data_IF_620978934061
#
_entry.id   IF_620978934061
#
_cell.length_a   1.000
_cell.length_b   1.000
_cell.length_c   1.000
_cell.angle_alpha   90.00
_cell.angle_beta   90.00
_cell.angle_gamma   90.00
#
_symmetry.space_group_name_H-M   'P 1'
#
loop_
_entity.id
_entity.type
_entity.pdbx_description
1 polymer ?
#
# COMPACT_ATOMS: atom_id res chain seq x y z
N UNK A 1 -4.34 8.45 -3.58
CA UNK A 1 -4.13 9.17 -4.56
C UNK A 1 -3.42 10.98 -4.31
N UNK A 2 -4.44 11.18 -3.53
CA UNK A 2 -4.31 12.88 -3.00
C UNK A 2 -2.94 12.68 -2.31
N UNK A 3 -2.82 12.19 -0.84
CA UNK A 3 -1.66 12.35 -0.26
C UNK A 3 -0.38 12.40 -0.92
N UNK A 4 -0.39 11.52 -2.03
CA UNK A 4 0.61 11.38 -3.19
C UNK A 4 1.02 12.35 -3.77
N UNK A 5 -0.12 12.84 -4.33
CA UNK A 5 0.48 14.06 -5.05
C UNK A 5 0.32 15.75 -4.05
N UNK A 6 -0.24 15.64 -2.97
CA UNK A 6 0.48 16.47 -2.00
C UNK A 6 1.73 16.42 -1.16
N UNK A 7 2.38 15.20 -1.04
CA UNK A 7 3.76 14.88 -0.67
C UNK A 7 4.81 15.21 -1.87
N UNK A 8 4.28 15.02 -2.95
CA UNK A 8 5.48 15.28 -4.68
C UNK A 8 5.12 17.03 -4.40
N UNK A 9 4.41 17.55 -4.20
CA UNK A 9 4.11 18.93 -4.55
C UNK A 9 4.56 19.78 -3.01
N UNK A 10 4.70 18.97 -2.12
CA UNK A 10 5.20 19.41 -1.01
C UNK A 10 6.21 19.39 -0.39
N UNK A 11 7.28 18.31 -0.99
CA UNK A 11 8.09 18.05 -0.80
C UNK A 11 9.62 18.35 -2.26
N UNK A 12 8.83 18.77 -2.90
CA UNK A 12 9.80 18.22 -4.17
C UNK A 12 9.41 19.77 -5.30
N UNK A 13 10.85 20.37 -5.73
CA UNK A 13 10.27 21.21 -6.75
C UNK A 13 10.61 20.53 -8.03
N UNK A 14 10.24 21.21 -8.97
CA UNK A 14 10.38 20.61 -10.78
C UNK A 14 11.79 20.89 -10.96
N UNK A 15 12.39 20.39 -11.80
CA UNK A 15 13.53 19.48 -12.32
C UNK A 15 14.59 18.79 -11.13
N UNK A 16 13.91 18.56 -9.82
CA UNK A 16 14.50 17.87 -9.09
C UNK A 16 14.28 16.31 -9.58
N UNK A 17 15.38 15.49 -9.15
CA UNK A 17 15.57 14.27 -9.26
C UNK A 17 14.75 13.53 -8.17
N UNK A 18 13.96 12.45 -8.68
CA UNK A 18 13.70 11.40 -7.67
C UNK A 18 13.63 10.13 -8.09
N UNK A 19 14.05 9.32 -7.11
CA UNK A 19 13.85 7.85 -7.50
C UNK A 19 12.79 7.32 -6.87
N UNK A 20 12.26 6.36 -8.13
CA UNK A 20 10.43 5.83 -7.69
C UNK A 20 10.80 4.65 -7.76
N UNK A 21 10.37 3.62 -7.23
CA UNK A 21 10.59 2.05 -6.46
C UNK A 21 9.50 1.56 -7.25
N UNK A 22 9.29 1.05 -8.46
CA UNK A 22 8.44 0.32 -9.88
C UNK A 22 8.09 -1.16 -9.56
N UNK A 23 7.27 -1.83 -8.28
CA UNK A 23 7.43 -3.21 -7.92
C UNK A 23 5.82 -3.31 -8.16
N UNK A 24 4.92 -2.59 -8.90
CA UNK A 24 3.90 -2.28 -9.56
C UNK A 24 2.83 -1.32 -9.59
N UNK A 25 1.62 -1.36 -9.96
CA UNK A 25 0.90 -0.04 -10.39
C UNK A 25 0.88 1.30 -9.97
N UNK A 26 1.30 0.68 -7.92
CA UNK A 26 1.11 2.20 -6.92
C UNK A 26 2.89 2.77 -7.32
N UNK A 27 3.59 1.74 -7.35
CA UNK A 27 5.08 2.21 -7.78
C UNK A 27 5.17 3.30 -9.25
N UNK A 28 4.36 2.66 -9.90
CA UNK A 28 4.53 3.26 -11.26
C UNK A 28 3.58 4.31 -11.28
N UNK A 29 2.57 4.73 -10.08
CA UNK A 29 2.03 6.04 -9.92
C UNK A 29 3.02 7.45 -8.88
N UNK A 30 3.49 6.26 -8.17
CA UNK A 30 4.97 7.78 -8.40
C UNK A 30 5.78 8.25 -9.44
N UNK A 31 6.30 7.47 -9.98
CA UNK A 31 6.64 7.99 -11.25
C UNK A 31 5.49 9.05 -12.50
N UNK A 32 4.45 8.36 -12.24
CA UNK A 32 3.83 9.32 -13.00
C UNK A 32 3.20 10.80 -12.65
N UNK A 33 2.91 11.04 -10.97
CA UNK A 33 3.17 12.05 -9.98
C UNK A 33 4.24 12.67 -10.10
N UNK A 34 5.16 12.33 -10.03
CA UNK A 34 6.43 13.13 -10.14
C UNK A 34 6.79 13.66 -11.83
N UNK A 35 6.38 13.12 -12.45
CA UNK A 35 6.52 13.97 -13.72
C UNK A 35 5.41 14.61 -14.31
N UNK A 36 4.44 14.85 -13.78
CA UNK A 36 3.25 15.89 -13.81
C UNK A 36 3.57 16.87 -12.98
N UNK A 37 4.19 17.03 -12.04
CA UNK A 37 4.65 17.76 -11.18
C UNK A 37 5.91 18.70 -11.88
N UNK A 38 7.00 18.24 -13.02
CA UNK A 38 7.74 18.62 -13.68
C UNK A 38 8.85 17.88 -12.92
N UNK A 39 9.41 17.10 -12.37
CA UNK A 39 10.32 16.52 -11.30
C UNK A 39 11.32 15.26 -12.48
N UNK A 40 12.78 14.96 -12.16
CA UNK A 40 12.96 14.31 -13.09
C UNK A 40 12.96 12.89 -12.28
N UNK A 41 11.84 11.81 -12.66
CA UNK A 41 11.34 10.53 -12.01
C UNK A 41 12.34 9.51 -12.61
N UNK A 42 12.92 9.13 -11.93
CA UNK A 42 14.10 7.93 -12.44
C UNK A 42 13.44 6.53 -11.98
N UNK A 43 13.12 5.57 -12.55
CA UNK A 43 12.44 4.52 -11.86
C UNK A 43 13.32 3.53 -11.78
N UNK A 44 12.97 2.98 -10.96
CA UNK A 44 13.98 1.45 -10.20
C UNK A 44 13.05 0.28 -10.33
N UNK A 45 12.99 0.15 -11.56
CA UNK A 45 12.18 -1.34 -11.87
C UNK A 45 12.41 -2.81 -11.30
N UNK A 46 11.52 -3.06 -10.65
CA UNK A 46 11.60 -4.24 -9.70
C UNK A 46 10.42 -5.07 -10.94
N UNK A 47 10.68 -6.74 -11.20
CA UNK A 47 9.88 -7.50 -10.92
C UNK A 47 8.60 -7.37 -10.15
N UNK A 48 7.80 -7.81 -11.07
CA UNK A 48 6.35 -7.77 -10.20
C UNK A 48 6.42 -8.99 -9.37
N UNK A 49 5.81 -8.53 -7.73
CA UNK A 49 6.01 -10.04 -7.20
C UNK A 49 6.78 -10.08 -6.93
N UNK A 50 8.16 -9.28 -6.58
CA UNK A 50 9.52 -9.03 -5.94
C UNK A 50 9.79 -8.05 -5.08
N UNK A 51 10.17 -7.77 -4.19
CA UNK A 51 10.77 -6.64 -2.86
C UNK A 51 11.93 -6.05 -3.66
N UNK A 52 11.89 -4.85 -3.74
CA UNK A 52 13.55 -4.03 -4.07
C UNK A 52 14.16 -4.74 -2.43
N UNK A 53 15.95 -4.70 -3.55
CA UNK A 53 16.31 -4.82 -2.13
C UNK A 53 17.20 -3.36 -1.87
N UNK A 54 17.18 -2.98 -0.66
CA UNK A 54 18.11 -2.10 0.05
C UNK A 54 19.49 -1.93 -0.92
N UNK A 55 20.25 -2.72 -1.07
CA UNK A 55 21.36 -2.84 -2.12
C UNK A 55 20.94 -2.23 -3.29
N UNK A 56 19.98 -2.50 -4.28
CA UNK A 56 19.74 -1.46 -5.00
C UNK A 56 19.27 -0.34 -5.32
N UNK A 57 18.80 0.11 -3.92
CA UNK A 57 18.51 1.83 -3.42
C UNK A 57 19.72 2.29 -4.11
N UNK A 58 20.54 1.68 -2.66
CA UNK A 58 22.15 2.32 -2.59
C UNK A 58 22.70 2.20 -4.03
N UNK A 59 22.72 1.38 -5.33
CA UNK A 59 23.58 1.06 -6.12
C UNK A 59 23.17 2.43 -7.11
N UNK A 60 21.61 2.73 -6.74
CA UNK A 60 21.62 3.75 -7.54
C UNK A 60 21.43 5.54 -6.86
N UNK A 61 21.47 5.19 -5.83
CA UNK A 61 21.56 6.55 -4.87
C UNK A 61 23.28 7.05 -5.33
N UNK A 62 24.28 5.73 -5.56
CA UNK A 62 25.80 6.11 -5.30
C UNK A 62 25.97 6.55 -6.70
N UNK A 63 24.42 6.38 -7.96
CA UNK A 63 25.47 5.94 -9.09
C UNK A 63 24.74 7.59 -9.66
N UNK A 64 23.53 7.94 -9.10
CA UNK A 64 23.43 9.58 -9.53
C UNK A 64 22.88 10.62 -7.89
N UNK A 65 24.05 10.86 -7.31
CA UNK A 65 23.74 12.00 -6.61
C UNK A 65 23.18 13.17 -6.32
N UNK A 66 22.64 13.23 -7.42
CA UNK A 66 21.73 14.51 -7.89
C UNK A 66 20.15 14.09 -7.27
N UNK A 67 19.84 13.01 -6.98
CA UNK A 67 18.45 11.91 -6.47
C UNK A 67 18.63 12.88 -5.15
N UNK A 68 17.21 13.49 -5.44
CA UNK A 68 16.80 14.34 -3.73
C UNK A 68 15.60 13.68 -2.97
N UNK A 69 15.29 12.36 -3.63
CA UNK A 69 14.34 11.78 -2.88
C UNK A 69 13.98 10.68 -3.52
N UNK A 70 13.71 9.68 -2.63
CA UNK A 70 12.82 8.36 -3.00
C UNK A 70 11.85 7.89 -2.36
N UNK A 71 10.77 7.84 -3.40
CA UNK A 71 9.48 7.54 -3.62
C UNK A 71 9.35 6.26 -3.37
N UNK A 72 8.39 5.49 -2.43
CA UNK A 72 8.36 4.28 -1.85
C UNK A 72 6.92 3.59 -1.64
N UNK A 73 6.79 2.61 -1.83
CA UNK A 73 5.33 1.85 -0.98
C UNK A 73 5.90 1.14 -0.31
N UNK A 74 5.26 0.54 0.93
CA UNK A 74 5.62 0.10 2.17
C UNK A 74 4.58 -1.69 1.80
N UNK A 75 3.54 -1.43 1.19
CA UNK A 75 2.76 -2.39 0.40
C UNK A 75 2.45 -2.24 -0.87
N UNK A 76 3.31 -2.96 -1.96
CA UNK A 76 2.56 -2.98 -2.99
C UNK A 76 1.10 -3.61 -3.66
N UNK A 77 0.10 -2.90 -3.11
CA UNK A 77 -1.30 -3.65 -3.37
C UNK A 77 -1.61 -4.25 -4.69
N UNK A 78 -1.30 -3.77 -5.67
CA UNK A 78 -1.23 -4.50 -6.69
C UNK A 78 -0.54 -5.87 -7.36
N UNK A 79 0.28 -6.00 -6.33
CA UNK A 79 1.25 -7.47 -6.26
C UNK A 79 1.40 -8.00 -5.03
N UNK A 80 0.98 -7.88 -3.43
CA UNK A 80 0.74 -8.22 -2.71
C UNK A 80 2.19 -8.14 -1.77
N UNK A 81 3.08 -6.92 -2.30
CA UNK A 81 4.90 -7.69 -1.96
C UNK A 81 4.86 -6.31 -0.97
N UNK A 82 5.87 -6.57 0.67
CA UNK A 82 6.08 -5.86 1.53
C UNK A 82 7.48 -5.67 1.21
N UNK A 83 7.95 -4.03 0.73
CA UNK A 83 9.23 -3.19 0.60
C UNK A 83 9.65 -3.13 2.25
N UNK A 84 11.06 -3.58 2.25
CA UNK A 84 11.67 -3.28 3.61
C UNK A 84 12.07 -2.00 3.43
N UNK A 85 11.07 -1.27 3.65
CA UNK A 85 11.50 0.47 4.08
C UNK A 85 12.52 0.79 5.09
N UNK A 86 12.28 0.01 6.12
CA UNK A 86 12.81 0.32 7.01
C UNK A 86 14.72 0.28 6.95
N UNK A 87 15.10 -0.42 5.74
CA UNK A 87 16.63 -1.04 5.59
C UNK A 87 16.12 0.05 4.24
N UNK A 88 15.40 0.41 3.82
CA UNK A 88 15.59 1.53 2.58
C UNK A 88 16.10 3.04 3.36
N UNK A 89 15.54 3.46 4.46
CA UNK A 89 15.04 4.81 5.45
C UNK A 89 17.00 4.37 5.98
N UNK A 90 17.70 3.65 5.78
CA UNK A 90 19.36 3.22 6.30
C UNK A 90 19.94 4.35 4.93
N UNK A 91 19.51 4.02 3.90
CA UNK A 91 20.41 4.46 2.57
C UNK A 91 20.05 5.39 2.37
N UNK A 92 18.74 5.98 2.57
CA UNK A 92 18.75 7.48 2.21
C UNK A 92 19.29 8.27 3.15
N UNK A 93 19.17 7.90 4.22
CA UNK A 93 19.20 8.83 5.48
C UNK A 93 21.19 9.02 5.69
N UNK A 94 21.52 8.47 4.84
CA UNK A 94 23.23 8.15 4.73
C UNK A 94 24.07 8.94 3.90
N UNK A 95 22.38 9.35 2.48
CA UNK A 95 22.91 10.27 1.62
C UNK A 95 21.94 11.71 1.88
N UNK A 96 21.62 11.74 2.91
CA UNK A 96 20.84 13.17 2.57
C UNK A 96 19.82 13.35 1.92
N UNK A 97 19.18 11.98 1.00
CA UNK A 97 17.93 11.54 0.36
C UNK A 97 16.68 11.59 1.35
N UNK A 98 15.80 12.53 1.01
CA UNK A 98 14.05 12.37 1.82
C UNK A 98 13.63 11.03 1.37
N UNK A 99 12.86 9.96 2.16
CA UNK A 99 12.14 8.79 1.97
C UNK A 99 10.79 9.25 2.17
N UNK A 100 9.92 8.88 0.97
CA UNK A 100 8.33 9.59 1.20
C UNK A 100 8.58 8.00 0.82
N UNK A 101 6.69 7.41 1.92
CA UNK A 101 6.48 6.38 1.53
C UNK A 101 4.97 6.21 1.84
N UNK A 102 4.73 5.55 0.76
CA UNK A 102 3.27 5.17 0.92
C UNK A 102 3.08 4.18 1.50
N UNK A 103 2.19 4.19 2.69
CA UNK A 103 1.71 3.38 3.64
C UNK A 103 0.07 3.14 3.36
N UNK A 104 -0.68 3.20 1.97
CA UNK A 104 -2.22 2.96 1.97
C UNK A 104 -2.65 1.69 2.82
N UNK A 105 -1.57 0.93 1.97
CA UNK A 105 -1.75 -0.58 2.65
C UNK A 105 -1.17 -1.55 3.48
N UNK A 106 -0.76 -0.49 4.02
CA UNK A 106 0.23 -0.77 5.34
C UNK A 106 -0.32 -0.30 6.08
N UNK A 107 -0.03 0.90 6.86
CA UNK A 107 -0.67 1.70 8.06
C UNK A 107 -1.97 0.79 8.65
N UNK A 108 -1.55 0.66 9.94
CA UNK A 108 -2.67 -0.11 10.71
C UNK A 108 -2.63 -1.48 10.72
N UNK A 109 -2.04 -2.37 9.40
CA UNK A 109 -1.94 -3.32 9.03
C UNK A 109 -0.24 -4.18 9.34
N UNK A 110 0.68 -3.66 9.30
CA UNK A 110 1.79 -3.96 9.37
C UNK A 110 2.62 -2.81 10.53
N UNK A 111 4.05 -3.29 10.86
CA UNK A 111 4.62 -2.37 11.88
C UNK A 111 5.18 -1.52 10.58
N UNK A 112 5.05 0.09 10.63
CA UNK A 112 6.16 0.92 10.34
C UNK A 112 5.84 2.44 11.10
N UNK A 113 6.68 2.40 11.88
CA UNK A 113 7.28 3.31 13.14
C UNK A 113 7.90 4.48 12.58
N UNK A 114 7.17 5.29 12.23
CA UNK A 114 8.06 6.17 10.93
C UNK A 114 9.32 6.57 11.90
N UNK A 115 9.08 7.42 13.07
CA UNK A 115 10.07 8.01 13.56
C UNK A 115 11.28 7.50 13.57
N UNK A 116 11.33 5.73 14.61
CA UNK A 116 12.20 4.97 14.93
C UNK A 116 12.84 4.43 13.30
N UNK A 117 12.15 4.55 12.19
CA UNK A 117 12.54 3.89 10.87
C UNK A 117 13.64 5.09 10.14
N UNK A 118 12.98 6.10 10.58
CA UNK A 118 13.37 7.57 10.40
C UNK A 118 12.66 7.86 8.51
N UNK A 119 11.37 7.70 8.62
CA UNK A 119 10.94 8.16 7.71
C UNK A 119 10.62 9.31 7.72
N UNK A 120 10.85 10.50 6.26
CA UNK A 120 10.80 11.73 6.29
C UNK A 120 9.16 12.15 5.65
N UNK A 121 8.37 11.15 5.10
CA UNK A 121 7.01 11.33 4.73
C UNK A 121 6.37 10.03 4.78
N UNK A 122 5.34 9.38 6.09
CA UNK A 122 4.60 8.43 5.72
C UNK A 122 3.01 9.13 5.16
N UNK A 123 2.34 8.37 4.36
CA UNK A 123 1.20 8.58 4.10
C UNK A 123 0.17 7.45 4.26
N UNK A 124 -1.29 7.24 4.23
CA UNK A 124 -1.79 6.44 4.33
C UNK A 124 -3.71 7.05 3.77
N UNK A 125 -4.45 6.70 3.82
CA UNK A 125 -6.29 6.42 3.20
C UNK A 125 -6.84 5.88 4.28
N UNK A 126 -8.21 6.70 4.45
CA UNK A 126 -9.22 5.87 5.55
C UNK A 126 -9.45 4.53 5.51
N UNK A 127 -9.45 4.35 4.20
CA UNK A 127 -10.26 2.89 3.50
C UNK A 127 -9.60 1.65 3.35
N UNK A 128 -8.48 1.73 4.07
CA UNK A 128 -7.59 0.37 4.46
C UNK A 128 -7.63 -0.19 6.06
N UNK A 129 -6.06 -0.28 6.45
CA UNK A 129 -6.04 -0.32 7.87
C UNK A 129 -7.17 0.65 8.95
N UNK A 130 -7.30 1.57 8.34
CA UNK A 130 -8.04 2.75 9.21
C UNK A 130 -9.31 2.19 8.86
N UNK A 131 -10.13 1.42 8.44
CA UNK A 131 -11.56 0.93 8.53
C UNK A 131 -12.56 1.60 8.39
N UNK A 132 -12.41 2.51 7.43
CA UNK A 132 -13.19 3.84 6.97
C UNK A 132 -13.55 4.06 5.86
N UNK A 133 -14.72 4.24 5.41
CA UNK A 133 -14.98 4.80 3.65
C UNK A 133 -13.66 5.63 3.11
N UNK A 134 -13.54 5.81 2.04
CA UNK A 134 -12.43 6.12 1.20
C UNK A 134 -12.81 7.99 1.44
N UNK A 135 -11.56 8.64 1.27
CA UNK A 135 -12.42 10.31 1.59
C UNK A 135 -11.01 11.31 2.24
N UNK A 136 -10.48 10.22 3.19
CA UNK A 136 -9.54 11.19 3.99
C UNK A 136 -7.99 10.04 3.27
N UNK A 137 -7.16 11.58 3.48
CA UNK A 137 -5.85 11.65 3.08
C UNK A 137 -4.98 11.90 3.95
N UNK A 138 -4.12 11.42 4.72
CA UNK A 138 -3.29 11.12 6.53
C UNK A 138 -1.63 11.46 5.80
N UNK A 139 -1.09 12.48 6.04
CA UNK A 139 0.69 12.86 5.83
C UNK A 139 1.01 12.89 7.63
N UNK A 140 1.95 11.99 7.53
CA UNK A 140 3.28 12.68 8.70
C UNK A 140 4.01 12.87 7.88
N UNK A 141 5.03 14.19 8.39
CA UNK A 141 6.28 14.48 8.13
C UNK A 141 7.63 14.42 9.23
N UNK A 142 8.55 14.28 8.95
CA UNK A 142 9.45 14.20 9.52
C UNK A 142 10.20 16.17 9.83
N UNK A 143 10.45 16.35 11.16
CA UNK A 143 11.35 17.44 11.35
C UNK A 143 12.16 18.00 9.93
N UNK A 144 12.62 17.06 9.22
CA UNK A 144 13.46 17.22 8.01
C UNK A 144 12.25 17.92 6.84
N UNK A 145 11.34 16.66 6.62
CA UNK A 145 10.60 17.06 5.39
C UNK A 145 9.71 18.53 5.68
N UNK A 146 9.70 18.53 6.81
CA UNK A 146 8.71 20.16 7.06
C UNK A 146 9.85 21.22 6.83
N UNK A 147 10.91 21.42 7.20
CA UNK A 147 12.09 22.25 7.33
C UNK A 147 11.96 22.36 5.41
N UNK A 148 12.31 21.68 4.44
CA UNK A 148 11.95 21.46 3.08
C UNK A 148 10.86 22.17 3.02
N UNK A 149 9.34 21.84 3.31
CA UNK A 149 8.02 21.91 3.19
C UNK A 149 7.72 23.82 3.32
N UNK A 150 8.47 24.10 4.17
CA UNK A 150 8.43 25.83 4.74
C UNK A 150 9.23 26.29 3.82
N UNK A 151 10.13 25.22 2.81
CA UNK A 151 11.58 26.75 1.66
C UNK A 151 10.82 26.59 0.29
N UNK A 152 9.49 25.79 0.06
CA UNK A 152 9.55 25.28 -1.32
C UNK A 152 8.03 25.72 -1.76
N UNK A 153 7.97 26.78 -3.06
CA UNK A 153 6.66 26.91 -3.11
C UNK A 153 6.07 25.64 -4.20
N UNK A 154 5.08 24.82 -3.29
CA UNK A 154 4.20 23.83 -3.91
C UNK A 154 3.79 23.88 -5.09
N UNK A 155 3.54 25.13 -5.59
CA UNK A 155 2.55 25.42 -7.17
C UNK A 155 1.39 24.74 -7.02
N UNK A 156 0.57 24.38 -6.20
CA UNK A 156 -0.03 23.51 -5.73
C UNK A 156 -1.07 24.67 -4.79
N UNK A 157 -2.71 25.14 -5.29
CA UNK A 157 -3.33 25.54 -4.60
C UNK A 157 -4.11 24.95 -3.06
N UNK A 158 -4.23 23.77 -3.63
CA UNK A 158 -5.29 23.06 -2.44
C UNK A 158 -4.08 22.06 -1.82
N UNK A 159 -2.88 21.57 -2.43
CA UNK A 159 -1.95 20.97 -1.71
C UNK A 159 -0.89 21.78 -1.21
N UNK A 160 -1.13 22.37 -0.05
CA UNK A 160 -0.45 23.30 0.84
C UNK A 160 0.30 23.06 1.55
N UNK A 161 1.25 22.14 2.29
CA UNK A 161 1.41 21.51 3.81
C UNK A 161 1.56 22.50 4.67
N UNK A 162 2.41 23.84 4.33
CA UNK A 162 2.69 24.91 5.35
C UNK A 162 1.28 25.63 5.57
N UNK A 163 0.34 25.68 5.06
CA UNK A 163 -1.18 26.53 5.30
C UNK A 163 -1.93 25.49 5.99
N UNK A 164 -1.98 23.94 5.45
CA UNK A 164 -2.76 23.37 6.11
C UNK A 164 -2.19 23.40 7.38
N UNK A 165 -0.93 22.89 7.72
CA UNK A 165 -0.46 22.75 9.31
C UNK A 165 -0.84 23.85 9.84
N UNK A 166 -0.50 25.38 9.14
CA UNK A 166 -0.44 26.60 10.35
C UNK A 166 -2.45 26.37 10.53
N UNK A 167 -3.47 26.51 10.07
CA UNK A 167 -4.46 25.97 10.00
C UNK A 167 -4.93 24.91 10.75
N UNK A 168 -4.40 23.44 10.87
CA UNK A 168 -4.37 22.68 11.98
C UNK A 168 -4.28 22.96 13.50
N UNK A 169 -2.63 24.24 13.49
CA UNK A 169 -2.38 24.39 14.67
C UNK A 169 -3.39 25.24 15.51
N UNK A 170 -4.15 26.09 14.86
CA UNK A 170 -5.48 27.19 15.39
C UNK A 170 -6.70 25.94 15.30
N UNK A 171 -6.79 24.60 15.15
CA UNK A 171 -7.98 23.66 15.42
C UNK A 171 -8.93 23.59 14.06
N UNK A 172 -8.84 23.99 13.02
CA UNK A 172 -9.20 24.27 11.94
C UNK A 172 -8.45 23.81 10.43
N UNK A 173 -9.50 23.47 9.28
CA UNK A 173 -9.33 22.58 8.32
C UNK A 173 -9.02 24.06 7.47
N UNK A 174 -8.05 23.51 6.13
CA UNK A 174 -7.86 25.01 5.18
C UNK A 174 -8.86 25.34 4.25
N UNK A 175 -10.10 23.79 4.12
CA UNK A 175 -11.06 24.12 3.43
C UNK A 175 -11.75 23.32 4.05
N UNK A 176 -13.36 23.43 3.88
CA UNK A 176 -14.49 22.75 4.37
C UNK A 176 -13.95 21.19 4.48
N UNK A 177 -13.89 20.45 5.41
CA UNK A 177 -13.82 18.85 6.16
C UNK A 177 -14.93 18.23 5.89
N UNK A 178 -14.40 17.04 5.69
CA UNK A 178 -15.60 15.40 5.86
C UNK A 178 -15.34 15.10 7.06
N UNK A 179 -16.57 16.08 7.87
CA UNK A 179 -16.47 15.92 9.45
C UNK A 179 -16.50 14.94 10.09
N UNK A 180 -17.92 14.00 8.83
CA UNK A 180 -18.28 12.44 9.18
C UNK A 180 -17.12 11.32 9.25
N UNK A 181 -16.38 11.66 8.16
CA UNK A 181 -15.18 11.30 8.13
C UNK A 181 -14.25 11.02 9.32
N UNK A 182 -14.23 12.28 9.62
CA UNK A 182 -13.07 12.81 11.02
C UNK A 182 -14.06 12.08 12.03
N UNK A 183 -14.63 12.47 11.97
CA UNK A 183 -15.04 11.20 13.72
C UNK A 183 -15.34 10.54 13.64
N UNK A 184 -15.53 9.66 12.32
CA UNK A 184 -15.19 8.10 12.35
C UNK A 184 -14.30 7.50 12.45
N UNK A 185 -12.88 8.80 11.96
CA UNK A 185 -11.33 8.35 12.56
C UNK A 185 -11.18 8.32 13.54
N UNK A 186 -11.61 9.41 14.44
CA UNK A 186 -11.52 9.34 15.76
C UNK A 186 -11.81 7.78 16.66
N UNK A 187 -13.38 7.09 16.32
CA UNK A 187 -13.26 5.98 16.34
C UNK A 187 -12.61 4.60 15.79
N UNK A 188 -12.56 5.06 14.65
CA UNK A 188 -11.14 3.99 14.30
C UNK A 188 -10.00 4.00 15.10
N UNK A 189 -9.53 4.92 15.12
CA UNK A 189 -8.32 5.15 16.21
C UNK A 189 -8.47 4.37 17.72
N UNK A 190 -9.46 4.96 18.22
CA UNK A 190 -9.99 4.71 19.51
C UNK A 190 -9.95 3.14 19.61
N UNK A 191 -10.76 2.36 18.92
CA UNK A 191 -10.63 0.89 18.66
C UNK A 191 -9.45 0.29 18.55
N UNK A 192 -8.12 0.96 17.15
CA UNK A 192 -6.64 0.29 17.01
C UNK A 192 -5.97 0.53 18.26
N UNK A 193 -6.32 1.35 19.01
CA UNK A 193 -5.65 2.20 20.33
C UNK A 193 -5.66 1.64 21.11
N UNK A 194 -7.15 0.56 21.45
CA UNK A 194 -7.55 0.91 22.96
C UNK A 194 -6.54 -0.43 23.85
N UNK A 195 -6.00 -1.37 23.39
CA UNK A 195 -5.10 -2.16 23.71
C UNK A 195 -3.64 -1.98 22.80
N UNK A 196 -3.19 -0.79 22.35
CA UNK A 196 -1.96 -0.78 21.49
C UNK A 196 -2.06 -1.45 20.19
N UNK A 197 -0.92 -1.25 19.33
CA UNK A 197 -1.30 -1.87 17.77
C UNK A 197 -0.93 -3.16 18.08
N UNK A 198 -0.15 -3.91 18.76
CA UNK A 198 0.94 -4.81 18.88
C UNK A 198 -0.83 -6.20 18.55
N UNK A 199 -2.03 -5.82 19.21
CA UNK A 199 -2.60 -7.09 19.11
C UNK A 199 -3.49 -7.26 17.98
N UNK A 200 -3.81 -5.87 17.15
CA UNK A 200 -3.92 -5.23 15.77
C UNK A 200 -2.65 -6.44 14.76
N UNK A 201 -1.49 -5.90 14.99
CA UNK A 201 -0.38 -6.49 14.11
C UNK A 201 -0.47 -7.79 14.29
N UNK A 202 -0.64 -8.61 15.45
CA UNK A 202 -0.54 -10.14 15.87
C UNK A 202 -2.10 -10.73 14.94
N UNK A 203 -3.29 -10.23 15.32
CA UNK A 203 -3.93 -10.66 14.63
C UNK A 203 -4.46 -10.50 13.14
N UNK A 204 -3.78 -9.42 12.65
CA UNK A 204 -3.52 -9.34 10.92
C UNK A 204 -2.33 -10.02 10.71
N UNK A 205 -1.07 -10.34 11.15
CA UNK A 205 -0.52 -11.50 10.86
C UNK A 205 -1.33 -13.05 10.70
N UNK A 206 -1.91 -12.97 11.36
CA UNK A 206 -2.77 -14.70 11.78
C UNK A 206 -3.96 -14.84 10.84
N UNK A 207 -4.46 -13.46 9.96
CA UNK A 207 -5.16 -13.77 9.01
C UNK A 207 -4.63 -13.76 7.81
N UNK A 208 -3.53 -13.15 7.47
CA UNK A 208 -2.49 -13.23 6.76
C UNK A 208 -2.13 -14.82 6.13
N UNK A 209 -1.53 -15.44 7.24
CA UNK A 209 -0.68 -16.91 7.51
C UNK A 209 -1.94 -17.95 7.54
N UNK A 210 -3.21 -17.37 7.79
CA UNK A 210 -4.60 -18.92 7.15
C UNK A 210 -4.67 -18.58 5.69
N UNK A 211 -4.97 -16.66 5.37
CA UNK A 211 -5.09 -16.99 3.88
C UNK A 211 -4.29 -17.72 3.19
N UNK A 212 -3.31 -17.31 3.41
CA UNK A 212 -1.68 -17.83 3.00
C UNK A 212 -1.77 -19.47 2.52
N UNK A 213 -1.70 -20.25 3.73
CA UNK A 213 -1.60 -21.40 4.17
C UNK A 213 -3.11 -22.15 3.19
N UNK A 214 -3.85 -21.35 3.28
CA UNK A 214 -4.95 -21.94 2.58
C UNK A 214 -5.62 -21.78 1.33
N UNK A 215 -4.40 -21.21 0.43
CA UNK A 215 -4.23 -20.84 -0.53
C UNK A 215 -3.38 -21.44 -1.57
N UNK A 216 -2.33 -22.24 -0.58
CA UNK A 216 -1.52 -23.04 -0.81
C UNK A 216 -2.25 -24.35 -0.85
N UNK A 217 -2.92 -24.80 0.43
CA UNK A 217 -3.52 -26.00 0.84
C UNK A 217 -4.82 -26.39 -0.79
N UNK A 218 -4.71 -25.38 -1.53
CA UNK A 218 -6.14 -25.63 -2.42
C UNK A 218 -5.28 -25.52 -3.68
N UNK A 219 -3.85 -26.06 -3.65
CA UNK A 219 -2.72 -26.36 -5.00
C UNK A 219 -2.72 -24.71 -5.73
N UNK A 220 -3.04 -23.71 -4.97
CA UNK A 220 -2.99 -22.07 -5.84
C UNK A 220 -1.34 -21.84 -5.58
N UNK A 221 -0.55 -20.79 -6.45
CA UNK A 221 0.38 -20.50 -6.33
C UNK A 221 0.27 -18.79 -5.96
N UNK A 222 0.75 -18.47 -4.63
CA UNK A 222 1.13 -16.89 -3.90
C UNK A 222 1.93 -16.53 -5.02
N UNK A 223 1.43 -15.13 -5.71
CA UNK A 223 2.38 -14.50 -6.42
C UNK A 223 3.06 -13.41 -5.76
N UNK A 224 3.37 -13.52 -4.19
CA UNK A 224 4.53 -12.27 -3.47
C UNK A 224 5.14 -14.05 -2.26
N UNK A 225 5.86 -14.81 -2.65
CA UNK A 225 6.01 -16.00 -1.79
C UNK A 225 6.52 -15.38 -0.63
N UNK A 226 7.48 -14.77 -1.02
CA UNK A 226 8.81 -14.13 0.03
C UNK A 226 8.08 -12.30 0.37
N UNK A 227 8.86 -11.93 1.40
CA UNK A 227 8.60 -10.60 1.68
C UNK A 227 7.02 -9.68 0.99
N UNK A 228 6.08 -10.43 1.73
CA UNK A 228 4.24 -10.10 1.71
C UNK A 228 3.83 -9.03 2.60
N UNK A 229 2.75 -8.78 1.83
CA UNK A 229 1.61 -7.77 2.70
C UNK A 229 1.01 -8.36 3.61
N UNK A 230 0.96 -7.80 4.59
CA UNK A 230 -0.05 -8.58 5.76
C UNK A 230 -1.33 -7.94 5.48
N UNK A 231 -1.78 -7.24 4.66
CA UNK A 231 -3.64 -7.01 4.48
C UNK A 231 -4.04 -7.58 2.89
N UNK A 232 -3.39 -8.21 2.11
CA UNK A 232 -3.62 -8.65 0.88
C UNK A 232 -2.36 -9.65 0.59
N UNK A 233 -3.49 -10.82 -0.05
CA UNK A 233 -2.83 -11.85 -0.44
C UNK A 233 -3.08 -12.08 -2.02
N UNK A 234 -1.57 -12.16 -2.95
CA UNK A 234 -1.91 -11.88 -4.13
C UNK A 234 -1.74 -13.69 -4.57
N UNK A 235 -2.94 -14.24 -5.46
CA UNK A 235 -2.94 -15.66 -5.72
C UNK A 235 -2.72 -15.28 -7.23
N UNK A 236 -1.57 -16.52 -8.16
CA UNK A 236 -1.67 -16.90 -9.53
C UNK A 236 -2.96 -17.75 -9.48
N UNK A 237 -4.03 -17.48 -10.84
CA UNK A 237 -4.61 -18.83 -10.98
C UNK A 237 -4.27 -19.27 -12.30
N UNK A 238 -4.55 -20.77 -11.75
CA UNK A 238 -4.09 -21.70 -13.46
C UNK A 238 -3.92 -21.21 -14.65
N UNK A 239 -3.29 -21.71 -15.57
CA UNK A 239 -3.29 -21.49 -16.95
C UNK A 239 -4.90 -21.77 -17.59
N UNK A 240 -5.31 -21.73 -18.35
CA UNK A 240 -6.55 -21.60 -18.84
C UNK A 240 -7.97 -20.84 -18.39
N UNK A 241 -7.57 -20.49 -16.78
CA UNK A 241 -8.78 -20.08 -15.85
C UNK A 241 -8.91 -18.68 -16.42
N UNK A 242 -10.04 -18.14 -16.83
CA UNK A 242 -10.90 -16.96 -16.73
C UNK A 242 -11.07 -16.06 -15.21
N UNK A 243 -9.84 -15.34 -14.84
CA UNK A 243 -9.80 -14.90 -13.61
C UNK A 243 -11.12 -13.84 -13.60
N UNK A 244 -11.39 -13.19 -14.60
CA UNK A 244 -12.74 -12.62 -14.61
C UNK A 244 -13.92 -13.36 -14.18
N UNK A 245 -13.96 -14.46 -14.95
CA UNK A 245 -15.39 -15.18 -14.78
C UNK A 245 -15.22 -15.71 -13.04
N UNK A 246 -14.52 -16.15 -12.73
CA UNK A 246 -14.26 -16.86 -11.10
C UNK A 246 -14.50 -15.45 -9.65
N UNK A 247 -14.24 -14.57 -10.35
CA UNK A 247 -14.70 -12.75 -9.37
C UNK A 247 -16.03 -12.94 -9.81
N UNK A 248 -16.74 -12.64 -10.56
CA UNK A 248 -18.06 -12.66 -11.01
C UNK A 248 -18.95 -14.02 -10.66
N UNK A 249 -18.40 -14.90 -10.59
CA UNK A 249 -19.29 -16.06 -10.31
C UNK A 249 -18.91 -16.04 -8.32
N UNK A 250 -17.92 -15.73 -8.10
CA UNK A 250 -17.40 -15.48 -6.34
C UNK A 250 -18.26 -14.23 -6.31
N UNK A 251 -18.93 -13.02 -6.60
CA UNK A 251 -19.55 -11.77 -6.35
C UNK A 251 -21.06 -12.28 -6.56
N UNK A 252 -21.43 -13.27 -7.43
CA UNK A 252 -23.17 -13.22 -7.76
C UNK A 252 -24.10 -14.45 -6.65
N UNK A 253 -22.61 -15.71 -6.99
CA UNK A 253 -23.44 -16.71 -6.17
C UNK A 253 -23.02 -16.37 -4.74
N UNK A 254 -21.67 -16.06 -4.54
CA UNK A 254 -21.16 -16.02 -2.79
C UNK A 254 -21.33 -14.72 -2.32
N UNK A 255 -21.47 -13.52 -2.82
CA UNK A 255 -21.47 -12.54 -2.40
C UNK A 255 -20.30 -11.96 -1.95
N UNK A 256 -19.25 -12.48 -2.36
CA UNK A 256 -18.06 -11.98 -1.94
C UNK A 256 -17.44 -11.57 -3.07
N UNK A 257 -17.13 -10.32 -2.73
CA UNK A 257 -16.26 -9.58 -3.65
C UNK A 257 -14.47 -9.33 -3.48
N UNK A 258 -13.70 -9.82 -4.49
CA UNK A 258 -12.41 -9.85 -4.63
C UNK A 258 -11.82 -9.29 -5.57
N UNK A 259 -10.73 -8.56 -5.23
CA UNK A 259 -10.07 -7.77 -6.78
C UNK A 259 -9.25 -8.60 -7.38
N UNK A 260 -9.28 -8.36 -8.44
CA UNK A 260 -8.50 -8.61 -10.00
C UNK A 260 -6.94 -8.13 -10.15
N UNK A 261 -6.28 -8.80 -10.86
CA UNK A 261 -4.83 -8.39 -11.44
C UNK A 261 -4.83 -6.95 -11.88
N UNK A 262 -4.07 -6.42 -12.39
CA UNK A 262 -3.55 -5.19 -13.11
C UNK A 262 -3.46 -5.34 -14.17
N UNK A 263 -3.02 -4.70 -15.51
CA UNK A 263 -2.36 -4.36 -16.04
C UNK A 263 -1.79 -5.83 -17.18
N UNK A 264 -0.48 -5.87 -17.19
CA UNK A 264 -0.16 -7.76 -17.56
C UNK A 264 -1.26 -9.09 -16.75
N UNK A 265 -1.43 -8.69 -15.48
CA UNK A 265 -1.58 -9.59 -14.67
C UNK A 265 -3.36 -9.88 -14.52
N UNK A 266 -3.84 -8.72 -15.27
CA UNK A 266 -5.63 -8.81 -15.64
C UNK A 266 -5.96 -10.55 -16.02
N UNK A 267 -6.83 -10.49 -15.10
CA UNK A 267 -7.57 -12.23 -15.63
C UNK A 267 -6.77 -13.51 -15.27
N UNK A 268 -5.58 -13.04 -14.69
CA UNK A 268 -4.79 -13.79 -14.59
C UNK A 268 -3.91 -14.29 -12.66
N UNK A 269 -4.32 -12.92 -12.41
CA UNK A 269 -4.52 -13.04 -10.48
C UNK A 269 -5.58 -12.22 -9.98
N UNK A 270 -5.83 -13.02 -8.50
CA UNK A 270 -6.75 -12.63 -7.90
C UNK A 270 -5.90 -11.83 -6.55
N UNK A 271 -6.33 -11.23 -5.74
CA UNK A 271 -6.05 -10.52 -4.60
C UNK A 271 -7.39 -10.33 -3.85
N UNK A 272 -7.21 -11.34 -2.20
CA UNK A 272 -7.61 -11.33 -1.28
C UNK A 272 -7.60 -10.52 -0.26
N UNK A 273 -8.28 -9.49 -0.42
CA UNK A 273 -8.24 -8.22 1.03
C UNK A 273 -8.74 -9.06 2.19
N UNK A 274 -7.64 -8.80 3.22
CA UNK A 274 -8.05 -9.38 4.67
C UNK A 274 -7.76 -8.46 5.71
N UNK A 275 -8.03 -6.72 5.12
CA UNK A 275 -7.58 -5.81 5.92
C UNK A 275 -8.66 -5.29 6.71
N UNK A 276 -8.43 -4.43 7.72
CA UNK A 276 -9.55 -3.15 8.40
C UNK A 276 -10.27 -4.11 9.22
N UNK A 277 -11.77 -4.27 9.22
CA UNK A 277 -12.35 -5.08 10.12
C UNK A 277 -13.39 -6.18 9.84
N UNK A 278 -11.64 -6.82 9.55
CA UNK A 278 -12.27 -8.26 8.96
C UNK A 278 -11.70 -9.45 10.15
N UNK A 279 -12.76 -10.82 10.34
CA UNK A 279 -12.07 -11.38 10.89
C UNK A 279 -11.85 -13.22 10.01
N UNK A 280 -11.77 -13.84 11.19
CA UNK A 280 -10.93 -15.04 10.32
C UNK A 280 -12.15 -16.09 9.90
N UNK A 281 -13.58 -15.55 10.31
CA UNK A 281 -14.69 -16.29 9.85
C UNK A 281 -15.04 -15.32 7.86
N UNK A 282 -15.03 -14.04 7.95
CA UNK A 282 -14.71 -13.52 6.85
C UNK A 282 -13.79 -14.00 5.91
N UNK A 283 -12.57 -14.14 6.23
CA UNK A 283 -11.66 -14.87 5.37
C UNK A 283 -11.91 -16.48 4.85
N UNK A 284 -12.17 -17.41 5.87
CA UNK A 284 -12.99 -18.42 5.40
C UNK A 284 -14.08 -18.41 4.45
N UNK A 285 -15.29 -17.34 4.40
CA UNK A 285 -16.51 -17.30 3.54
C UNK A 285 -15.61 -16.79 2.15
N UNK A 286 -14.68 -16.16 2.30
CA UNK A 286 -13.66 -15.54 0.88
C UNK A 286 -12.87 -16.55 0.37
N UNK A 287 -12.08 -17.75 1.39
CA UNK A 287 -11.53 -18.43 0.33
C UNK A 287 -12.86 -19.58 0.06
N UNK A 288 -13.34 -19.60 0.86
CA UNK A 288 -14.56 -21.04 0.26
C UNK A 288 -15.22 -20.19 -1.13
N UNK A 289 -15.49 -19.07 -1.08
CA UNK A 289 -16.01 -18.46 -2.49
C UNK A 289 -15.10 -18.92 -3.27
N UNK A 290 -13.63 -18.74 -3.14
CA UNK A 290 -12.59 -18.87 -4.37
C UNK A 290 -12.69 -20.17 -4.63
N UNK A 291 -12.54 -21.29 -3.98
CA UNK A 291 -12.43 -22.64 -4.17
C UNK A 291 -13.42 -23.06 -4.96
N UNK A 292 -14.99 -22.49 -4.57
CA UNK A 292 -16.03 -23.04 -5.33
C UNK A 292 -16.42 -22.35 -7.03
N UNK A 293 -16.07 -20.97 -7.04
CA UNK A 293 -15.60 -20.63 -7.88
C UNK A 293 -14.74 -20.93 -8.95
N UNK A 294 -13.52 -21.51 -8.03
CA UNK A 294 -12.70 -22.00 -9.42
C UNK A 294 -13.20 -23.88 -9.89
N UNK A 295 -13.81 -24.29 -9.05
CA UNK A 295 -14.58 -25.39 -10.01
C UNK A 295 -15.52 -25.03 -10.45
N UNK A 296 -16.63 -23.78 -10.51
CA UNK A 296 -17.73 -23.88 -11.34
C UNK A 296 -16.93 -23.43 -12.20
N UNK A 297 -15.79 -22.68 -12.74
CA UNK A 297 -15.16 -22.21 -13.98
C UNK A 297 -14.37 -22.99 -15.15
N UNK A 298 -14.26 -24.38 -13.90
CA UNK A 298 -13.57 -25.84 -14.74
C UNK A 298 -11.81 -25.54 -14.76
N UNK A 299 -11.72 -24.88 -13.79
CA UNK A 299 -10.06 -24.44 -13.80
C UNK A 299 -9.08 -25.37 -12.81
N UNK A 300 -9.72 -26.00 -11.94
CA UNK A 300 -8.81 -26.99 -10.93
C UNK A 300 -9.52 -28.08 -10.65
N UNK A 301 -9.08 -29.27 -11.23
CA UNK A 301 -9.47 -30.79 -10.72
C UNK A 301 -8.81 -30.74 -9.32
N UNK A 302 -8.08 -29.91 -8.85
CA UNK A 302 -7.14 -29.64 -7.49
C UNK A 302 -8.11 -29.97 -6.23
N UNK A 303 -7.94 -31.10 -5.53
CA UNK A 303 -8.60 -31.65 -4.68
C UNK A 303 -9.93 -31.39 -4.50
N UNK A 304 -10.71 -32.30 -4.68
CA UNK A 304 -12.51 -33.09 -3.55
C UNK A 304 -12.22 -33.01 -1.87
N UNK A 305 -10.40 -33.39 -1.61
CA UNK A 305 -10.11 -33.78 -0.28
C UNK A 305 -9.81 -32.71 0.97
N UNK A 306 -10.18 -31.46 0.19
CA UNK A 306 -10.58 -30.31 1.67
C UNK A 306 -11.67 -29.70 1.80
N UNK A 307 -12.88 -30.17 1.77
CA UNK A 307 -14.96 -30.39 2.02
C UNK A 307 -15.14 -32.09 2.67
N UNK A 308 -14.03 -32.74 2.92
CA UNK A 308 -14.64 -33.79 3.69
C UNK A 308 -13.46 -33.54 4.97
#
# INVERSE_FOLDING_TARGET
>A
TGAMTAAVHGLFTPGEKVLAIEGGKFGQRWSSIARQRGLVAVPLEIPWGQAVTPEAVRQALDADPAIRGVLAQLSETSTGVLHPVEAIARETRARDVLLVVDGISGVGLSPCPMDAWGLDCLLTGSQKGLMLPPGLALLALSSRAWRKAETLDSGCFYFNLPKERANVEKGQTLFTSPVNLIAGLEESLKLLLENGLEPVYRKQWALTMLTRAAVTALGLELFAPRHFAWGITSVRLPAGVDGAEVLRVAAERYGVYMAGGQDHLKGRLVRIGHMGWVDWADVLAGLHALAASLQEVGGHSGSRDYLE
#
